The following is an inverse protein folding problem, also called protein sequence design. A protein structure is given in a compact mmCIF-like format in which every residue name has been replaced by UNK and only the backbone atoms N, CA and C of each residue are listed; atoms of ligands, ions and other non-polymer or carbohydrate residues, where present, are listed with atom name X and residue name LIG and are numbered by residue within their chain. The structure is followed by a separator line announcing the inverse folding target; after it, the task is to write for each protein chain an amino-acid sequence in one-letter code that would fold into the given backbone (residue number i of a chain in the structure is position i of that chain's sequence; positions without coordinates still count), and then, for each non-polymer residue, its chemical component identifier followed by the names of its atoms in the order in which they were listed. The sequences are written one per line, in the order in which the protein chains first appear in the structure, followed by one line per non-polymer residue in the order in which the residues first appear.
data_IF_618960090690
#
_entry.id   IF_618960090690
#
_cell.length_a   1.000
_cell.length_b   1.000
_cell.length_c   1.000
_cell.angle_alpha   90.00
_cell.angle_beta   90.00
_cell.angle_gamma   90.00
#
_symmetry.space_group_name_H-M   'P 1'
#
loop_
_entity.id
_entity.type
_entity.pdbx_description
1 polymer ?
#
# COMPACT_ATOMS: atom_id res chain seq x y z
N UNK A 1 4.81 29.34 7.20
CA UNK A 1 4.62 29.02 5.71
C UNK A 1 5.71 27.89 5.75
N UNK A 2 6.74 27.68 6.16
CA UNK A 2 7.46 26.21 6.08
C UNK A 2 6.89 25.33 6.55
N UNK A 3 5.95 25.69 7.96
CA UNK A 3 5.37 24.59 8.63
C UNK A 3 4.49 24.05 7.51
N UNK A 4 3.99 24.36 6.61
CA UNK A 4 2.83 24.46 5.63
C UNK A 4 3.31 22.94 4.66
N UNK A 5 4.62 23.37 4.20
CA UNK A 5 5.01 22.82 3.27
C UNK A 5 5.38 21.14 3.91
N UNK A 6 5.89 21.06 5.02
CA UNK A 6 6.17 20.14 6.25
C UNK A 6 4.97 19.13 6.06
N UNK A 7 3.86 19.82 6.41
CA UNK A 7 2.28 19.11 6.28
C UNK A 7 1.98 18.84 5.02
N UNK A 8 2.50 18.81 3.90
CA UNK A 8 2.06 18.60 2.73
C UNK A 8 2.94 17.06 2.61
N UNK A 9 3.82 16.79 2.94
CA UNK A 9 4.56 16.08 2.28
C UNK A 9 3.70 14.99 3.47
N UNK A 10 3.07 14.98 4.35
CA UNK A 10 2.81 13.52 5.22
C UNK A 10 1.39 12.87 4.91
N UNK A 11 1.17 13.21 3.47
CA UNK A 11 0.01 12.45 3.13
C UNK A 11 0.68 12.00 1.70
N UNK A 12 0.50 10.27 1.58
CA UNK A 12 1.04 9.88 0.50
C UNK A 12 -0.02 8.60 0.19
N UNK A 13 -0.22 8.36 -1.13
CA UNK A 13 -0.78 7.06 -0.75
C UNK A 13 0.06 5.65 -1.64
N UNK A 14 -0.30 4.81 -1.11
CA UNK A 14 0.86 3.12 -1.62
C UNK A 14 -0.35 2.83 -2.95
N UNK A 15 -0.04 2.75 -4.23
CA UNK A 15 -0.19 2.15 -4.74
C UNK A 15 -0.22 0.81 -5.57
N UNK A 16 -1.05 -0.36 -5.49
CA UNK A 16 -0.46 -1.63 -5.79
C UNK A 16 -1.19 -1.67 -7.41
N UNK A 17 0.85 -1.78 -7.64
CA UNK A 17 0.66 -1.69 -9.03
C UNK A 17 0.50 -2.97 -9.43
N UNK A 18 1.28 -4.18 -9.24
CA UNK A 18 1.22 -5.81 -9.62
C UNK A 18 1.46 -6.41 -8.53
N UNK A 19 1.31 -7.83 -9.08
CA UNK A 19 1.15 -8.66 -7.64
C UNK A 19 2.65 -9.68 -7.93
N UNK A 20 2.70 -10.21 -8.59
CA UNK A 20 3.65 -10.99 -9.44
C UNK A 20 2.80 -12.77 -8.96
N UNK A 21 3.87 -13.71 -9.16
CA UNK A 21 3.28 -15.46 -8.10
C UNK A 21 2.78 -14.96 -7.05
N UNK A 22 2.65 -14.37 -6.00
CA UNK A 22 2.55 -14.51 -4.43
C UNK A 22 1.82 -13.81 -4.27
N UNK A 23 0.58 -13.87 -5.02
CA UNK A 23 -0.76 -13.48 -4.44
C UNK A 23 -1.11 -13.59 -3.76
N UNK A 24 -1.16 -15.22 -3.40
CA UNK A 24 -1.68 -15.14 -1.33
C UNK A 24 -0.68 -14.11 -0.72
N UNK A 25 0.34 -14.26 -0.78
CA UNK A 25 1.63 -13.44 0.24
C UNK A 25 1.37 -11.77 0.17
N UNK A 26 0.39 -11.42 -0.86
CA UNK A 26 0.32 -10.27 -0.71
C UNK A 26 -0.78 -9.73 -0.43
N UNK A 27 -2.29 -10.48 -0.66
CA UNK A 27 -3.27 -10.79 0.21
C UNK A 27 -2.90 -10.34 1.78
N UNK A 28 -1.91 -11.30 2.37
CA UNK A 28 -2.20 -11.45 3.59
C UNK A 28 -1.30 -9.84 3.84
N UNK A 29 -0.40 -9.35 3.09
CA UNK A 29 0.00 -7.88 3.84
C UNK A 29 -0.94 -7.12 3.53
N UNK A 30 -1.55 -7.34 2.48
CA UNK A 30 -2.60 -5.74 2.30
C UNK A 30 -3.78 -6.14 3.52
N UNK A 31 -3.61 -7.22 4.04
CA UNK A 31 -4.73 -7.30 5.27
C UNK A 31 -4.19 -6.53 6.35
N UNK A 32 -3.18 -7.29 6.81
CA UNK A 32 -2.19 -6.68 8.16
C UNK A 32 -1.80 -5.04 7.77
N UNK A 33 -1.73 -4.19 7.05
CA UNK A 33 -1.67 -3.36 6.56
C UNK A 33 -2.96 -2.24 6.48
N UNK A 34 -4.13 -2.82 5.65
CA UNK A 34 -5.32 -2.18 5.70
C UNK A 34 -5.93 -2.72 6.75
N UNK A 35 -6.68 -3.63 7.23
CA UNK A 35 -7.78 -4.17 8.15
C UNK A 35 -8.88 -4.68 7.56
N UNK A 36 -8.61 -4.73 6.20
CA UNK A 36 -9.45 -5.29 5.49
C UNK A 36 -9.86 -6.77 5.71
N UNK A 37 -10.84 -7.18 5.34
CA UNK A 37 -11.25 -8.64 5.02
C UNK A 37 -10.62 -9.39 4.11
N UNK A 38 -10.80 -10.60 4.15
CA UNK A 38 -10.06 -11.44 3.42
C UNK A 38 -10.67 -10.95 1.52
N UNK A 39 -12.39 -11.02 1.14
CA UNK A 39 -12.35 -10.70 0.36
C UNK A 39 -11.89 -9.39 -0.17
N UNK A 40 -12.03 -8.46 0.44
CA UNK A 40 -11.86 -7.10 0.09
C UNK A 40 -10.34 -6.98 -0.36
N UNK A 41 -9.14 -7.89 0.49
CA UNK A 41 -8.15 -7.74 0.22
C UNK A 41 -7.94 -8.51 -1.12
N UNK A 42 -8.58 -9.37 -0.80
CA UNK A 42 -8.52 -10.14 -2.65
C UNK A 42 -8.90 -9.53 -3.98
N UNK A 43 -10.02 -8.63 -3.30
CA UNK A 43 -10.38 -8.02 -4.77
C UNK A 43 -9.65 -7.13 -4.94
N UNK A 44 -9.29 -6.03 -3.93
CA UNK A 44 -8.22 -5.10 -4.46
C UNK A 44 -6.90 -5.52 -5.08
N UNK A 45 -6.49 -6.99 -4.85
CA UNK A 45 -5.35 -7.08 -5.05
C UNK A 45 -5.23 -7.96 -6.53
N UNK A 46 -6.19 -8.21 -6.51
CA UNK A 46 -7.07 -8.46 -7.77
C UNK A 46 -7.28 -7.40 -9.47
N UNK A 47 -7.72 -6.47 -8.29
CA UNK A 47 -8.36 -5.06 -9.60
C UNK A 47 -6.90 -4.79 -9.46
N UNK A 48 -5.76 -4.63 -9.25
CA UNK A 48 -4.06 -4.21 -9.56
C UNK A 48 -4.05 -3.39 -10.88
N UNK A 49 -4.01 -2.32 -11.02
CA UNK A 49 -3.59 -1.34 -9.81
C UNK A 49 -4.50 -0.63 -9.16
N UNK A 50 -4.41 -0.25 -7.96
CA UNK A 50 -5.18 0.29 -7.08
C UNK A 50 -4.71 0.45 -5.38
N UNK A 51 -5.15 2.00 -5.03
CA UNK A 51 -4.74 2.58 -3.61
C UNK A 51 -4.89 1.29 -2.84
N UNK A 52 -4.01 0.64 -2.38
CA UNK A 52 -3.81 -0.11 -1.02
C UNK A 52 -4.26 1.07 0.28
N UNK A 53 -3.15 2.03 0.20
CA UNK A 53 -3.16 2.85 1.43
C UNK A 53 -3.89 4.72 0.74
N UNK A 54 -4.12 5.74 1.46
CA UNK A 54 -4.55 6.71 1.01
C UNK A 54 -3.99 7.75 2.12
N UNK A 55 -4.08 8.77 1.90
CA UNK A 55 -3.61 10.18 2.80
C UNK A 55 -2.39 9.37 4.02
N UNK A 56 -1.73 8.91 4.00
CA UNK A 56 -1.02 8.27 5.16
C UNK A 56 0.35 8.97 5.26
N UNK A 57 1.23 8.91 6.37
CA UNK A 57 2.46 9.28 6.80
C UNK A 57 3.36 8.50 6.19
N UNK A 58 4.80 9.00 6.23
CA UNK A 58 5.78 8.63 5.80
C UNK A 58 6.09 7.18 6.18
N UNK A 59 6.09 6.99 7.40
CA UNK A 59 6.51 5.76 8.11
C UNK A 59 5.55 4.53 7.67
N UNK A 60 3.96 4.74 7.66
CA UNK A 60 3.39 3.49 7.32
C UNK A 60 3.74 3.46 5.80
N UNK A 61 4.08 4.66 4.59
CA UNK A 61 4.40 4.03 3.34
C UNK A 61 5.59 3.28 3.25
N UNK A 62 6.46 3.52 3.90
CA UNK A 62 7.73 2.49 4.20
C UNK A 62 7.62 1.19 4.73
N UNK A 63 6.25 0.60 5.59
CA UNK A 63 6.30 0.07 6.06
C UNK A 63 5.72 -1.26 4.72
N UNK A 64 4.73 -0.39 4.57
CA UNK A 64 3.64 -0.80 3.36
C UNK A 64 4.55 -1.19 2.32
N UNK A 65 5.39 -0.57 1.67
CA UNK A 65 6.30 -0.63 0.52
C UNK A 65 7.31 -2.08 0.71
N UNK A 66 7.76 -1.86 2.09
CA UNK A 66 8.51 -3.04 2.19
C UNK A 66 7.93 -4.55 2.35
N UNK A 67 6.46 -4.29 3.36
CA UNK A 67 5.70 -5.27 3.17
C UNK A 67 5.15 -6.13 1.46
N UNK A 68 4.80 -5.34 0.64
CA UNK A 68 4.17 -5.28 -0.31
C UNK A 68 5.32 -6.10 -1.17
N UNK A 69 6.42 -4.88 -0.95
CA UNK A 69 7.70 -5.65 -2.03
C UNK A 69 8.68 -6.69 -1.39
N UNK A 70 8.32 -6.99 -0.41
CA UNK A 70 8.84 -8.38 0.67
C UNK A 70 8.01 -9.44 -0.53
N UNK A 71 7.07 -9.50 -0.77
CA UNK A 71 5.60 -10.53 -0.61
C UNK A 71 5.58 -10.71 -2.48
N UNK A 72 6.35 -9.92 -3.22
CA UNK A 72 6.77 -9.92 -4.99
C UNK A 72 5.91 -9.07 -5.17
N UNK A 73 5.31 -7.94 -4.48
CA UNK A 73 4.37 -7.23 -5.28
C UNK A 73 5.27 -5.71 -5.65
N UNK A 74 5.15 -5.17 -6.68
CA UNK A 74 5.46 -3.67 -7.05
C UNK A 74 4.45 -2.65 -6.76
N UNK A 75 4.75 -1.57 -6.14
CA UNK A 75 3.91 -0.29 -5.32
C UNK A 75 4.73 0.68 -5.87
N UNK A 76 3.76 1.80 -6.22
CA UNK A 76 3.89 3.06 -6.70
C UNK A 76 3.64 4.18 -5.09
N UNK A 77 4.23 5.01 -4.96
CA UNK A 77 4.19 6.63 -3.72
C UNK A 77 3.88 7.22 -4.48
N UNK A 78 2.67 7.97 -4.41
CA UNK A 78 2.46 9.45 -5.00
C UNK A 78 1.96 10.16 -3.86
#
# INVERSE_FOLDING_TARGET
AEVEEVEEKDSFDVILETVGDKKIQVIKEVRALTSLGLKEAKDLVDGAPKPVLEGVNKDAVDKAKAALEGAGATVTIK
#
